data_IF_761383891664
#
_entry.id   IF_761383891664
#
_cell.length_a   1.000
_cell.length_b   1.000
_cell.length_c   1.000
_cell.angle_alpha   90.00
_cell.angle_beta   90.00
_cell.angle_gamma   90.00
#
_symmetry.space_group_name_H-M   'P 1'
#
loop_
_entity.id
_entity.type
_entity.pdbx_description
1 polymer ?
#
# COMPACT_ATOMS: atom_id res chain seq x y z
N UNK A 1 14.02 15.75 17.17
CA UNK A 1 13.54 14.61 16.43
C UNK A 1 13.53 15.15 14.87
N UNK A 2 14.23 14.10 13.76
CA UNK A 2 14.43 14.40 12.62
C UNK A 2 13.25 14.79 12.35
N UNK A 3 12.91 15.18 11.13
CA UNK A 3 11.71 15.11 10.75
C UNK A 3 11.29 14.41 9.44
N UNK A 4 11.25 12.86 9.82
CA UNK A 4 11.06 11.91 9.02
C UNK A 4 9.99 12.24 7.33
N UNK A 5 11.09 12.80 6.53
CA UNK A 5 10.00 13.32 5.14
C UNK A 5 9.13 11.72 4.73
N UNK A 6 7.83 12.46 4.01
CA UNK A 6 6.87 11.56 3.25
C UNK A 6 7.40 10.48 2.79
N UNK A 7 8.48 10.65 1.47
CA UNK A 7 9.16 9.70 1.02
C UNK A 7 9.99 8.46 1.42
N UNK A 8 10.60 9.04 3.16
CA UNK A 8 10.71 7.72 3.84
C UNK A 8 9.56 6.67 4.40
N UNK A 9 8.64 7.22 4.67
CA UNK A 9 7.24 6.43 4.93
C UNK A 9 6.95 5.61 3.77
N UNK A 10 7.09 6.19 2.54
CA UNK A 10 6.35 6.02 1.25
C UNK A 10 7.35 4.17 1.26
N UNK A 11 9.06 4.78 1.31
CA UNK A 11 10.21 3.79 1.22
C UNK A 11 9.73 2.41 1.85
N UNK A 12 9.38 3.12 3.35
CA UNK A 12 8.70 1.92 4.47
C UNK A 12 7.76 1.30 4.16
N UNK A 13 6.93 1.64 3.37
CA UNK A 13 5.43 1.24 3.22
C UNK A 13 5.63 -0.17 1.87
N UNK A 14 6.63 0.57 1.29
CA UNK A 14 7.11 -0.15 -0.10
C UNK A 14 7.88 -1.42 0.31
N UNK A 15 8.77 -1.29 0.92
CA UNK A 15 9.51 -2.37 1.55
C UNK A 15 9.00 -3.42 2.16
N UNK A 16 7.87 -2.74 3.02
CA UNK A 16 7.48 -3.86 3.88
C UNK A 16 6.05 -4.49 3.57
N UNK A 17 5.76 -3.75 2.09
CA UNK A 17 4.54 -4.64 1.33
C UNK A 17 5.24 -5.86 0.20
N UNK A 18 6.45 -5.59 0.28
CA UNK A 18 7.24 -6.32 -0.84
C UNK A 18 8.04 -7.55 -0.07
N UNK A 19 7.89 -7.11 1.40
CA UNK A 19 8.79 -8.29 2.59
C UNK A 19 7.41 -9.07 2.74
N UNK A 20 6.23 -9.28 2.99
CA UNK A 20 4.62 -9.64 2.82
C UNK A 20 4.86 -10.46 2.12
N UNK A 21 4.61 -10.11 0.76
CA UNK A 21 4.22 -10.99 -0.46
C UNK A 21 5.30 -11.84 -0.80
N UNK A 22 6.57 -11.61 -0.10
CA UNK A 22 7.84 -12.67 -0.28
C UNK A 22 7.53 -13.35 0.72
N UNK A 23 7.05 -13.06 1.85
CA UNK A 23 6.89 -14.03 2.41
C UNK A 23 5.39 -14.84 2.24
N UNK A 24 4.88 -13.87 1.78
CA UNK A 24 3.67 -15.02 1.31
C UNK A 24 3.90 -15.60 0.15
N UNK A 25 5.07 -15.58 -0.98
CA UNK A 25 5.32 -16.29 -1.36
C UNK A 25 6.00 -17.97 -1.17
N UNK A 26 7.37 -17.79 -0.02
CA UNK A 26 7.52 -18.94 1.07
C UNK A 26 6.50 -19.37 1.12
N UNK A 27 5.40 -19.22 2.05
CA UNK A 27 4.41 -19.72 2.75
C UNK A 27 3.60 -20.56 1.56
N UNK A 28 3.64 -20.71 -0.03
CA UNK A 28 2.81 -21.74 -0.82
C UNK A 28 1.96 -20.67 -0.96
N UNK A 29 1.89 -19.38 -1.33
CA UNK A 29 1.20 -18.59 -1.87
C UNK A 29 1.11 -18.34 -3.41
N UNK A 30 0.14 -18.16 -4.25
CA UNK A 30 0.10 -18.21 -5.68
C UNK A 30 0.58 -17.44 -5.97
N UNK A 31 2.16 -17.84 -7.01
CA UNK A 31 3.21 -17.33 -7.54
C UNK A 31 2.19 -16.03 -8.21
N UNK A 32 1.62 -16.46 -9.34
CA UNK A 32 1.03 -15.65 -10.16
C UNK A 32 0.42 -14.57 -9.57
N UNK A 33 -0.29 -14.75 -8.74
CA UNK A 33 -1.14 -13.45 -7.48
C UNK A 33 -0.43 -12.50 -7.08
N UNK A 34 0.82 -13.64 -6.76
CA UNK A 34 1.66 -12.42 -5.98
C UNK A 34 2.57 -11.59 -6.78
N UNK A 35 3.29 -12.06 -7.82
CA UNK A 35 3.88 -11.37 -9.03
C UNK A 35 2.52 -10.19 -9.87
N UNK A 36 1.36 -10.21 -10.12
CA UNK A 36 0.35 -9.63 -10.34
C UNK A 36 -0.17 -8.50 -9.39
N UNK A 37 0.12 -8.64 -8.06
CA UNK A 37 -0.01 -7.55 -7.30
C UNK A 37 0.84 -6.61 -7.33
N UNK A 38 1.97 -7.30 -7.42
CA UNK A 38 3.19 -6.80 -6.89
C UNK A 38 3.92 -5.45 -7.84
N UNK A 39 3.72 -6.12 -9.85
CA UNK A 39 3.36 -5.17 -10.42
C UNK A 39 2.58 -4.01 -10.21
N UNK A 40 1.27 -4.29 -10.41
CA UNK A 40 0.25 -3.58 -9.86
C UNK A 40 0.97 -2.62 -8.78
N UNK A 41 1.43 -2.89 -7.44
CA UNK A 41 1.99 -1.87 -6.72
C UNK A 41 2.83 -1.08 -7.13
N UNK A 42 3.66 -1.30 -7.81
CA UNK A 42 5.38 -0.62 -8.30
C UNK A 42 4.58 0.13 -9.23
N UNK A 43 3.30 0.14 -10.50
CA UNK A 43 2.67 0.61 -11.49
C UNK A 43 2.13 2.04 -10.56
N UNK A 44 1.20 1.52 -9.60
CA UNK A 44 0.86 3.08 -8.67
C UNK A 44 1.80 3.74 -7.90
N UNK A 45 2.80 2.82 -7.38
CA UNK A 45 3.88 3.75 -6.69
C UNK A 45 4.36 4.69 -7.25
N UNK A 46 4.83 3.90 -8.85
CA UNK A 46 5.58 5.01 -9.94
C UNK A 46 4.71 6.50 -10.35
N UNK A 47 3.43 5.80 -10.99
CA UNK A 47 2.09 7.31 -10.89
C UNK A 47 1.77 8.02 -9.63
N UNK A 48 1.96 7.64 -8.11
CA UNK A 48 2.04 8.45 -6.89
C UNK A 48 3.03 9.51 -7.41
N UNK A 49 3.98 9.07 -7.81
CA UNK A 49 5.35 9.49 -7.47
C UNK A 49 5.53 10.82 -8.62
N UNK A 50 4.96 10.62 -9.85
CA UNK A 50 4.33 11.44 -10.62
C UNK A 50 3.12 12.13 -10.30
N UNK A 51 2.87 12.31 -9.52
CA UNK A 51 1.30 13.21 -9.03
C UNK A 51 -0.08 12.37 -9.44
N UNK A 52 -0.39 11.63 -9.54
CA UNK A 52 -1.56 10.62 -9.77
C UNK A 52 -1.85 10.99 -8.76
N UNK A 53 -3.65 11.84 -8.75
CA UNK A 53 -4.38 11.83 -7.59
C UNK A 53 -5.02 10.77 -7.47
N UNK A 54 -5.76 9.73 -8.24
CA UNK A 54 -6.06 8.88 -8.87
C UNK A 54 -5.41 7.60 -7.84
N UNK A 55 -3.99 7.43 -8.08
CA UNK A 55 -2.64 6.57 -7.86
C UNK A 55 -3.00 6.45 -6.14
N UNK A 56 -3.14 7.64 -5.43
CA UNK A 56 -3.15 8.03 -4.20
C UNK A 56 -4.31 7.18 -3.27
N UNK A 57 -5.78 7.31 -4.20
CA UNK A 57 -6.97 6.91 -3.88
C UNK A 57 -6.72 4.97 -4.11
N UNK A 58 -6.21 5.15 -4.64
CA UNK A 58 -5.66 3.68 -5.51
C UNK A 58 -5.21 3.16 -4.32
N UNK A 59 -4.49 3.61 -3.98
CA UNK A 59 -3.41 2.84 -3.12
C UNK A 59 -3.61 3.17 -1.85
N UNK A 60 -4.52 4.09 -0.82
CA UNK A 60 -5.58 4.07 -0.42
C UNK A 60 -6.41 2.99 -0.01
N UNK A 61 -6.98 3.02 -1.08
CA UNK A 61 -8.24 1.66 -1.06
C UNK A 61 -7.67 0.02 -0.95
N UNK A 62 -6.28 -0.15 -1.80
CA UNK A 62 -5.80 -1.14 -1.84
C UNK A 62 -5.31 -1.73 -0.11
N UNK A 63 -4.44 -0.74 0.57
CA UNK A 63 -3.88 -0.78 1.63
C UNK A 63 -5.11 -1.29 2.98
N UNK A 64 -6.33 -0.52 2.59
CA UNK A 64 -7.22 -0.29 3.78
C UNK A 64 -7.87 -2.02 3.03
N UNK A 65 -8.57 -2.26 1.77
CA UNK A 65 -9.17 -3.39 1.97
C UNK A 65 -8.26 -4.62 2.37
N UNK A 66 -6.78 -4.49 2.29
CA UNK A 66 -6.10 -5.51 2.17
C UNK A 66 -5.52 -5.53 4.00
N UNK A 67 -5.84 -4.23 4.23
CA UNK A 67 -5.54 -4.63 6.09
C UNK A 67 -6.94 -4.67 6.78
N UNK A 68 -8.03 -4.55 5.83
CA UNK A 68 -9.73 -5.48 6.80
C UNK A 68 -9.76 -7.17 6.11
N UNK A 69 -8.90 -7.06 5.17
CA UNK A 69 -8.96 -8.77 4.53
C UNK A 69 -8.14 -9.63 6.09
N UNK A 70 -6.93 -8.71 6.24
CA UNK A 70 -5.48 -9.46 7.42
C UNK A 70 -6.72 -9.67 8.40
N UNK A 71 -7.11 -8.09 8.81
CA UNK A 71 -7.64 -8.20 9.80
C UNK A 71 -9.15 -8.90 10.23
N UNK A 72 -9.85 -9.65 9.33
CA UNK A 72 -10.70 -11.02 9.06
C UNK A 72 -10.41 -12.13 9.45
N UNK A 73 -8.77 -12.29 8.18
CA UNK A 73 -8.06 -13.66 8.64
C UNK A 73 -7.71 -14.16 9.82
N UNK A 74 -7.05 -13.07 10.61
CA UNK A 74 -6.20 -12.64 11.81
C UNK A 74 -7.61 -13.17 12.98
N UNK A 75 -9.04 -13.03 12.84
CA UNK A 75 -10.11 -13.57 13.81
C UNK A 75 -10.60 -14.67 13.49
N UNK A 76 -10.44 -15.32 12.38
CA UNK A 76 -10.98 -16.66 11.88
C UNK A 76 -9.97 -17.51 13.04
N UNK A 77 -10.83 -18.68 13.30
CA UNK A 77 -10.67 -19.73 14.27
C UNK A 77 -9.37 -20.27 13.79
N UNK A 78 -9.87 -21.17 12.68
CA UNK A 78 -8.89 -21.83 11.89
C UNK A 78 -7.08 -21.22 11.87
N UNK A 79 -6.76 -20.03 12.09
CA UNK A 79 -5.54 -19.50 12.16
C UNK A 79 -4.99 -20.13 13.07
N UNK A 80 -3.84 -20.54 13.19
CA UNK A 80 -2.80 -20.66 14.24
C UNK A 80 -2.56 -19.48 15.29
N UNK A 81 -2.68 -19.52 16.57
CA UNK A 81 -1.64 -17.46 17.44
C UNK A 81 -1.08 -17.31 16.81
N UNK A 82 0.08 -17.68 16.47
CA UNK A 82 1.26 -16.84 15.83
C UNK A 82 0.33 -16.01 14.75
N UNK A 83 -0.24 -16.86 13.97
CA UNK A 83 -0.72 -16.39 12.58
C UNK A 83 -1.39 -15.24 12.37
N UNK A 84 -2.31 -15.25 13.50
CA UNK A 84 -3.03 -14.50 13.86
C UNK A 84 -2.14 -12.79 14.86
N UNK A 85 -1.83 -13.15 15.29
CA UNK A 85 -0.64 -11.84 15.59
C UNK A 85 -0.24 -11.42 14.95
N UNK A 86 0.32 -11.99 13.34
CA UNK A 86 1.30 -11.63 12.35
C UNK A 86 0.57 -10.97 11.43
N UNK A 87 -1.05 -11.35 11.25
CA UNK A 87 -2.05 -11.09 10.60
C UNK A 87 -2.90 -9.81 11.57
N UNK A 88 -2.77 -9.71 12.16
CA UNK A 88 -3.66 -8.48 13.16
C UNK A 88 -2.86 -7.31 12.87
N UNK A 89 -1.06 -7.52 12.96
CA UNK A 89 -0.27 -6.91 12.92
C UNK A 89 -0.14 -6.02 11.28
N UNK A 90 0.05 -7.19 10.59
CA UNK A 90 0.28 -6.82 9.31
C UNK A 90 -1.19 -6.01 8.91
N UNK A 91 -2.50 -5.62 9.30
CA UNK A 91 -3.66 -5.41 9.33
C UNK A 91 -3.89 -4.46 9.57
N UNK A 92 -3.22 -3.34 10.89
CA UNK A 92 -3.20 -2.63 11.29
C UNK A 92 -2.11 -1.62 10.77
N UNK A 93 -1.24 -2.07 10.50
CA UNK A 93 0.02 -1.35 8.95
C UNK A 93 -0.49 -1.51 8.14
N UNK A 94 -1.43 -1.88 7.33
CA UNK A 94 -2.22 -1.40 6.15
C UNK A 94 -3.27 -0.65 6.67
N UNK A 95 -3.48 -0.84 7.51
CA UNK A 95 -4.74 0.39 8.01
C UNK A 95 -4.34 1.83 8.01
N UNK A 96 -3.45 1.60 8.64
CA UNK A 96 -2.32 2.61 8.94
C UNK A 96 -1.65 3.44 7.24
N UNK A 97 -1.15 2.93 6.83
CA UNK A 97 -0.65 2.79 5.38
C UNK A 97 -1.80 3.19 4.57
N UNK A 98 -3.20 3.20 4.73
CA UNK A 98 -4.15 3.41 3.91
C UNK A 98 -4.54 5.18 4.56
N UNK A 99 -4.43 5.15 5.38
CA UNK A 99 -4.54 6.28 6.30
C UNK A 99 -3.56 7.22 6.04
N UNK A 100 -1.98 6.94 5.88
CA UNK A 100 -1.17 8.04 5.31
C UNK A 100 -1.46 8.58 3.76
N UNK A 101 -1.40 7.41 3.25
CA UNK A 101 -1.83 7.53 1.60
C UNK A 101 -2.90 8.79 1.32
N UNK A 102 -4.07 8.84 1.98
CA UNK A 102 -5.22 9.14 1.90
C UNK A 102 -4.99 10.96 3.08
N UNK A 103 -4.64 11.17 3.95
CA UNK A 103 -4.07 12.24 5.16
C UNK A 103 -2.93 12.78 4.51
N UNK A 104 -2.03 12.06 3.87
CA UNK A 104 -0.76 13.07 3.73
C UNK A 104 -0.83 14.67 2.76
N UNK A 105 -0.75 15.31 3.70
CA UNK A 105 -0.65 16.46 3.18
C UNK A 105 0.70 16.85 1.76
N UNK A 106 2.00 16.20 2.18
CA UNK A 106 2.61 16.24 1.02
C UNK A 106 2.41 15.26 -0.19
N UNK A 107 1.62 14.58 -0.01
CA UNK A 107 1.07 13.26 -1.55
C UNK A 107 0.29 14.49 -2.02
N UNK A 108 -0.48 15.01 -1.30
CA UNK A 108 -1.82 16.09 -2.02
C UNK A 108 -0.64 16.79 -2.91
N UNK A 109 0.31 17.31 -2.33
CA UNK A 109 0.90 18.40 -2.86
C UNK A 109 1.63 17.94 -4.24
N UNK A 110 2.17 17.02 -3.89
CA UNK A 110 2.93 16.24 -5.42
C UNK A 110 1.93 16.20 -6.49
N UNK A 111 0.58 15.83 -6.27
CA UNK A 111 -0.51 15.45 -6.72
C UNK A 111 -1.37 16.83 -6.98
N UNK A 112 -1.32 18.17 -6.63
CA UNK A 112 -1.44 18.97 -7.05
C UNK A 112 -0.51 20.07 -8.26
N UNK A 113 0.98 19.43 -8.06
CA UNK A 113 2.09 20.12 -8.88
C UNK A 113 2.18 19.34 -10.28
N UNK A 114 1.54 18.54 -10.50
CA UNK A 114 0.78 17.79 -11.48
C UNK A 114 -0.03 18.69 -13.00
N UNK A 115 0.81 19.88 -13.91
CA UNK A 115 0.02 20.18 -14.95
C UNK A 115 -1.37 19.65 -15.22
N UNK A 116 -2.14 19.76 -14.85
CA UNK A 116 -3.58 19.16 -16.34
C UNK A 116 -2.64 19.13 -17.07
N UNK A 117 -2.43 17.83 -17.64
CA UNK A 117 -2.00 17.60 -19.24
C UNK A 117 -2.96 17.96 -19.84
N UNK A 118 -2.91 19.05 -20.37
CA UNK A 118 -3.41 20.17 -21.15
C UNK A 118 -4.43 19.46 -22.51
N UNK A 119 -5.77 19.42 -22.07
CA UNK A 119 -6.50 19.01 -22.68
C UNK A 119 -6.94 19.64 -23.93
N UNK A 120 -5.60 20.02 -24.69
CA UNK A 120 -5.89 21.03 -25.68
C UNK A 120 -5.19 20.08 -26.67
N UNK A 121 -5.98 19.28 -27.50
CA UNK A 121 -5.56 18.35 -28.40
C UNK A 121 -6.80 18.01 -29.28
N UNK A 122 -7.68 18.83 -29.84
CA UNK A 122 -8.62 19.10 -30.78
C UNK A 122 -9.47 17.63 -31.02
#
# INVERSE_FOLDING_TARGET
MKKISALHWLAIIFTVSGAIELLSWVMGGAPGRAMVRMLLLIALYASLLKGSRAARIALGLLYFVGGMSSFIAALDASSPPLGRVVLGLCGMFFVAAAGFFLRSGVLRALAIKQPAARSDVI
#
